data_IF_592397502174
#
_entry.id   IF_592397502174
#
_cell.length_a   1.000
_cell.length_b   1.000
_cell.length_c   1.000
_cell.angle_alpha   90.00
_cell.angle_beta   90.00
_cell.angle_gamma   90.00
#
_symmetry.space_group_name_H-M   'P 1'
#
loop_
_entity.id
_entity.type
_entity.pdbx_description
1 polymer ?
2 non-polymer ?
3 non-polymer ?
4 non-polymer ?
5 water ?
#
# COMPACT_ATOMS: atom_id res chain seq x y z
N UNK A 1 -9.49 4.64 -0.69
CA UNK A 1 -10.77 4.01 -0.82
C UNK A 1 -11.95 4.94 -0.64
N UNK A 2 -13.15 4.46 -0.93
CA UNK A 2 -14.35 5.24 -0.77
C UNK A 2 -14.63 5.61 0.69
N UNK A 3 -14.36 4.69 1.61
CA UNK A 3 -14.51 4.96 3.03
C UNK A 3 -13.58 6.12 3.35
N UNK A 4 -14.13 7.23 3.88
CA UNK A 4 -13.32 8.42 4.04
C UNK A 4 -12.25 8.32 5.10
N UNK A 5 -12.32 7.31 5.95
CA UNK A 5 -11.28 7.06 6.90
C UNK A 5 -10.05 6.44 6.24
N UNK A 6 -10.16 5.85 5.09
CA UNK A 6 -9.00 5.27 4.44
C UNK A 6 -8.12 6.38 3.88
N UNK A 7 -6.86 6.01 3.66
CA UNK A 7 -5.93 6.88 2.97
C UNK A 7 -5.72 6.47 1.52
N UNK A 8 -4.84 7.23 0.87
CA UNK A 8 -4.55 7.11 -0.56
C UNK A 8 -3.06 7.27 -0.75
N UNK A 9 -2.52 6.46 -1.66
CA UNK A 9 -1.10 6.53 -2.01
C UNK A 9 -0.93 6.16 -3.46
N UNK A 10 0.21 6.56 -4.01
CA UNK A 10 0.65 6.12 -5.32
C UNK A 10 1.96 5.37 -5.13
N UNK A 11 2.07 4.16 -5.66
CA UNK A 11 3.32 3.41 -5.54
C UNK A 11 4.47 4.23 -6.15
N UNK A 12 5.55 4.35 -5.40
CA UNK A 12 6.76 5.10 -5.80
C UNK A 12 7.83 4.20 -6.38
N UNK A 13 7.90 2.96 -5.94
CA UNK A 13 8.82 1.96 -6.46
C UNK A 13 8.03 0.66 -6.63
N UNK A 14 8.51 -0.23 -7.50
CA UNK A 14 7.95 -1.56 -7.49
C UNK A 14 8.23 -2.21 -6.14
N UNK A 15 7.34 -3.14 -5.75
CA UNK A 15 7.51 -3.90 -4.52
C UNK A 15 7.07 -5.32 -4.78
N UNK A 16 7.96 -6.28 -4.50
CA UNK A 16 7.61 -7.69 -4.51
C UNK A 16 7.57 -8.18 -3.06
N UNK A 17 6.41 -8.64 -2.64
CA UNK A 17 6.29 -9.16 -1.29
C UNK A 17 7.18 -10.37 -1.06
N UNK A 18 7.64 -10.50 0.18
CA UNK A 18 8.48 -11.62 0.58
C UNK A 18 7.71 -12.88 0.81
N UNK A 19 6.47 -12.76 1.19
CA UNK A 19 5.52 -13.86 1.29
C UNK A 19 4.14 -13.35 0.95
N UNK A 20 3.20 -14.26 0.95
CA UNK A 20 1.84 -14.12 0.60
C UNK A 20 1.14 -12.90 1.23
N UNK A 21 1.46 -12.66 2.49
CA UNK A 21 0.78 -11.66 3.26
C UNK A 21 1.19 -10.24 2.85
N UNK A 22 2.30 -10.11 2.17
CA UNK A 22 2.79 -8.83 1.65
C UNK A 22 2.21 -8.65 0.24
N UNK A 23 1.77 -7.45 -0.07
CA UNK A 23 1.10 -7.15 -1.34
C UNK A 23 2.08 -6.53 -2.34
N UNK A 24 2.30 -7.25 -3.45
CA UNK A 24 3.19 -6.77 -4.50
C UNK A 24 2.48 -5.76 -5.41
N UNK A 25 3.24 -4.84 -5.99
CA UNK A 25 2.69 -3.83 -6.87
C UNK A 25 3.82 -3.21 -7.69
N UNK A 26 3.39 -2.37 -8.62
CA UNK A 26 4.34 -1.61 -9.41
C UNK A 26 4.17 -0.11 -9.16
N UNK A 27 5.29 0.60 -9.40
CA UNK A 27 5.27 2.06 -9.43
C UNK A 27 4.09 2.52 -10.27
N UNK A 28 3.37 3.53 -9.78
CA UNK A 28 2.29 4.16 -10.49
C UNK A 28 0.90 3.62 -10.15
N UNK A 29 0.81 2.52 -9.45
CA UNK A 29 -0.50 2.02 -9.02
C UNK A 29 -0.98 2.84 -7.82
N UNK A 30 -2.25 3.26 -7.88
CA UNK A 30 -2.91 3.83 -6.72
C UNK A 30 -3.29 2.74 -5.72
N UNK A 31 -3.08 3.04 -4.45
CA UNK A 31 -3.29 2.11 -3.35
C UNK A 31 -4.13 2.79 -2.27
N UNK A 32 -5.18 2.09 -1.82
CA UNK A 32 -5.91 2.47 -0.63
C UNK A 32 -5.13 2.05 0.60
N UNK A 33 -4.93 3.01 1.52
CA UNK A 33 -4.26 2.74 2.78
C UNK A 33 -5.32 2.46 3.84
N UNK A 34 -5.27 1.26 4.43
CA UNK A 34 -6.19 0.89 5.49
C UNK A 34 -5.69 1.27 6.86
N UNK A 35 -4.38 1.05 7.12
CA UNK A 35 -3.85 1.24 8.46
C UNK A 35 -2.35 1.30 8.38
N UNK A 36 -1.73 2.23 9.12
CA UNK A 36 -0.28 2.16 9.33
C UNK A 36 -0.08 1.25 10.54
N UNK A 37 0.36 0.02 10.27
CA UNK A 37 0.33 -1.02 11.29
C UNK A 37 1.51 -0.98 12.24
N UNK A 38 2.63 -0.38 11.84
CA UNK A 38 3.76 -0.14 12.72
C UNK A 38 4.55 1.02 12.13
N UNK A 39 5.78 1.21 12.60
CA UNK A 39 6.59 2.32 12.14
C UNK A 39 7.05 2.20 10.68
N UNK A 40 6.98 1.01 10.09
CA UNK A 40 7.47 0.87 8.72
C UNK A 40 6.48 0.29 7.72
N UNK A 41 5.34 -0.25 8.12
CA UNK A 41 4.44 -0.95 7.23
C UNK A 41 3.04 -0.35 7.23
N UNK A 42 2.42 -0.39 6.04
CA UNK A 42 1.00 -0.20 5.85
C UNK A 42 0.31 -1.53 5.54
N UNK A 43 -0.95 -1.62 5.97
CA UNK A 43 -1.95 -2.52 5.39
C UNK A 43 -2.72 -1.72 4.34
N UNK A 44 -2.90 -2.28 3.14
CA UNK A 44 -3.62 -1.57 2.10
C UNK A 44 -4.20 -2.56 1.09
N UNK A 45 -4.83 -1.96 0.07
CA UNK A 45 -5.48 -2.75 -0.96
C UNK A 45 -5.53 -1.90 -2.23
N UNK A 46 -5.64 -2.55 -3.37
CA UNK A 46 -5.59 -1.83 -4.66
C UNK A 46 -6.99 -1.76 -5.25
N UNK A 47 -7.50 -0.53 -5.47
CA UNK A 47 -8.86 -0.41 -6.00
C UNK A 47 -9.00 -1.09 -7.36
N UNK A 48 -10.16 -1.73 -7.56
CA UNK A 48 -10.43 -2.45 -8.77
C UNK A 48 -9.91 -3.87 -8.79
N UNK A 49 -9.29 -4.33 -7.69
CA UNK A 49 -8.65 -5.61 -7.62
C UNK A 49 -9.00 -6.26 -6.29
N UNK A 50 -8.60 -7.53 -6.15
CA UNK A 50 -8.66 -8.25 -4.87
C UNK A 50 -7.30 -8.29 -4.18
N UNK A 51 -6.35 -7.49 -4.63
CA UNK A 51 -5.01 -7.46 -4.05
C UNK A 51 -5.06 -6.62 -2.78
N UNK A 52 -4.50 -7.19 -1.70
CA UNK A 52 -4.59 -6.63 -0.36
C UNK A 52 -3.50 -7.24 0.49
N UNK A 53 -2.88 -6.46 1.34
CA UNK A 53 -1.85 -6.99 2.23
C UNK A 53 -0.98 -5.84 2.73
N UNK A 54 0.20 -6.21 3.23
CA UNK A 54 1.09 -5.21 3.82
C UNK A 54 2.25 -4.89 2.88
N UNK A 55 2.81 -3.71 3.08
CA UNK A 55 3.96 -3.27 2.29
C UNK A 55 4.64 -2.14 3.06
N UNK A 56 5.91 -1.86 2.76
CA UNK A 56 6.62 -0.85 3.53
C UNK A 56 6.28 0.55 3.04
N UNK A 57 6.21 1.47 4.00
CA UNK A 57 5.89 2.86 3.73
C UNK A 57 6.82 3.47 2.69
N UNK A 58 8.12 3.09 2.70
CA UNK A 58 9.14 3.51 1.74
C UNK A 58 8.63 3.44 0.31
N UNK A 59 7.83 2.44 -0.02
CA UNK A 59 7.51 2.13 -1.41
C UNK A 59 6.34 2.92 -1.96
N UNK A 60 5.77 3.84 -1.19
CA UNK A 60 4.66 4.65 -1.69
C UNK A 60 4.91 6.13 -1.38
N UNK A 61 4.24 6.94 -2.21
CA UNK A 61 4.02 8.36 -1.94
C UNK A 61 2.62 8.47 -1.33
N UNK A 62 2.57 8.90 -0.08
CA UNK A 62 1.32 8.99 0.63
C UNK A 62 0.66 10.34 0.32
N UNK A 63 -0.55 10.27 -0.23
CA UNK A 63 -1.33 11.42 -0.62
C UNK A 63 -2.25 11.84 0.53
N UNK A 64 -2.77 10.87 1.27
CA UNK A 64 -3.73 11.08 2.37
C UNK A 64 -3.51 9.92 3.32
N UNK A 65 -3.33 10.17 4.61
CA UNK A 65 -3.15 9.08 5.55
C UNK A 65 -4.48 8.48 5.97
N UNK A 66 -4.50 7.22 6.38
CA UNK A 66 -5.69 6.65 7.03
C UNK A 66 -5.92 7.32 8.39
N UNK A 67 -7.19 7.32 8.77
CA UNK A 67 -7.68 7.68 10.08
C UNK A 67 -8.14 6.41 10.84
X LIG B 1 10.51 -7.49 -0.67
X LIG C 1 6.64 -12.14 4.82
X LIG D 1 -5.37 -1.38 14.08
X LIG D 1 -6.04 0.18 14.48
X LIG D 1 -6.46 1.16 14.73
X LIG E 1 -2.36 -9.30 -2.38
X LIG E 1 -2.02 -9.97 -3.94
X LIG E 1 -1.81 -10.40 -4.93
#
# INVERSE_FOLDING_TARGET
GIDPFTGEAIAKFNFNGDTQVEMSFRKGERITLLRQVDENWYEGRIPGTSRQGIFPITYVDVIKRPL
NA NA
CL CL
SCN S C N
SCN S C N
#
